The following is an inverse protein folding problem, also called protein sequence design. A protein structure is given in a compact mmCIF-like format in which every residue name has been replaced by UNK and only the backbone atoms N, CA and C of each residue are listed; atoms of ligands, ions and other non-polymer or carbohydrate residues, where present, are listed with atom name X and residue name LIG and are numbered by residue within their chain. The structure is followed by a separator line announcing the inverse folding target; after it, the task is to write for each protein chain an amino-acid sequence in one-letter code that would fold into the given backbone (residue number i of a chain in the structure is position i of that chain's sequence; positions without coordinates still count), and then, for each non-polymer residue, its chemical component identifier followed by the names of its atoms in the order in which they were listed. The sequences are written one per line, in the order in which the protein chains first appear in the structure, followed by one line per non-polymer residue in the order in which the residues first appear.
data_IF_211827026681
#
_entry.id   IF_211827026681
#
_cell.length_a   1.000
_cell.length_b   1.000
_cell.length_c   1.000
_cell.angle_alpha   90.00
_cell.angle_beta   90.00
_cell.angle_gamma   90.00
#
_symmetry.space_group_name_H-M   'P 1'
#
loop_
_entity.id
_entity.type
_entity.pdbx_description
1 polymer ?
#
# COMPACT_ATOMS: atom_id res chain seq x y z
N UNK A 1 -20.33 -1.62 -13.09
CA UNK A 1 -19.07 -1.49 -12.12
C UNK A 1 -18.08 -2.98 -12.23
N UNK A 2 -16.91 -2.15 -12.47
CA UNK A 2 -15.95 -2.99 -12.54
C UNK A 2 -16.01 -3.84 -10.92
N UNK A 3 -16.01 -4.72 -10.65
CA UNK A 3 -16.04 -5.74 -9.10
C UNK A 3 -14.32 -5.85 -9.18
N UNK A 4 -14.57 -5.16 -7.59
CA UNK A 4 -13.11 -5.31 -7.05
C UNK A 4 -12.03 -6.54 -7.18
N UNK A 5 -11.14 -6.80 -8.10
CA UNK A 5 -10.65 -8.59 -7.44
C UNK A 5 -9.28 -8.00 -6.85
N UNK A 6 -9.71 -8.04 -5.83
CA UNK A 6 -8.61 -8.69 -4.58
C UNK A 6 -7.33 -9.42 -5.19
N UNK A 7 -8.29 -10.77 -5.25
CA UNK A 7 -6.82 -11.51 -5.63
C UNK A 7 -5.92 -11.50 -7.03
N UNK A 8 -6.59 -11.07 -8.04
CA UNK A 8 -5.86 -10.45 -9.09
C UNK A 8 -5.08 -9.67 -9.06
N UNK A 9 -4.89 -8.52 -7.82
CA UNK A 9 -4.41 -7.52 -7.57
C UNK A 9 -3.05 -7.84 -6.81
N UNK A 10 -3.22 -9.17 -5.91
CA UNK A 10 -1.95 -9.59 -5.35
C UNK A 10 -1.37 -10.18 -5.60
N UNK A 11 -2.13 -11.81 -6.84
CA UNK A 11 -1.02 -12.48 -8.10
C UNK A 11 -0.53 -11.23 -8.49
N UNK A 12 -0.83 -9.93 -9.00
CA UNK A 12 0.12 -8.84 -9.29
C UNK A 12 1.21 -8.55 -8.82
N UNK A 13 0.66 -8.39 -7.68
CA UNK A 13 1.85 -7.68 -6.38
C UNK A 13 2.49 -8.62 -6.36
N UNK A 14 2.82 -9.97 -6.07
CA UNK A 14 3.41 -10.80 -5.90
C UNK A 14 4.45 -11.27 -7.39
N UNK A 15 4.24 -10.99 -8.38
CA UNK A 15 5.06 -10.98 -9.77
C UNK A 15 5.17 -9.74 -9.89
N UNK A 16 5.53 -8.65 -9.55
CA UNK A 16 5.97 -7.40 -9.38
C UNK A 16 7.40 -7.24 -8.72
N UNK A 17 7.10 -8.32 -7.47
CA UNK A 17 8.26 -8.34 -6.00
C UNK A 17 9.24 -9.53 -6.47
N UNK A 18 8.81 -10.33 -7.82
CA UNK A 18 9.44 -11.40 -7.79
C UNK A 18 9.44 -12.52 -6.84
N UNK A 19 7.89 -12.64 -6.19
CA UNK A 19 7.47 -12.97 -5.14
C UNK A 19 6.69 -14.49 -5.21
N UNK A 20 7.12 -16.09 -5.21
CA UNK A 20 6.36 -16.94 -5.61
C UNK A 20 5.01 -16.94 -4.53
N UNK A 21 3.92 -17.55 -5.06
CA UNK A 21 2.50 -17.67 -4.22
C UNK A 21 2.45 -18.57 -3.45
N UNK A 22 3.29 -19.46 -3.09
CA UNK A 22 3.63 -20.56 -2.51
C UNK A 22 4.90 -20.46 -1.05
N UNK A 23 5.29 -19.37 -1.76
CA UNK A 23 6.58 -18.90 -0.43
C UNK A 23 6.25 -18.04 1.15
N UNK A 24 7.10 -18.18 2.09
CA UNK A 24 6.76 -17.67 3.47
C UNK A 24 6.71 -16.09 2.87
N UNK A 25 7.66 -15.25 2.02
CA UNK A 25 7.44 -14.19 1.57
C UNK A 25 6.30 -14.01 1.02
N UNK A 26 5.22 -14.76 0.68
CA UNK A 26 3.76 -14.75 0.01
C UNK A 26 2.60 -13.95 1.04
N UNK A 27 3.03 -14.83 2.19
CA UNK A 27 2.09 -14.42 3.45
C UNK A 27 2.58 -13.25 4.27
N UNK A 28 4.06 -12.88 3.62
CA UNK A 28 4.42 -11.68 4.42
C UNK A 28 3.85 -10.44 3.48
N UNK A 29 3.68 -10.48 2.30
CA UNK A 29 3.50 -9.57 1.16
C UNK A 29 1.74 -9.49 0.88
N UNK A 30 1.35 -10.61 1.41
CA UNK A 30 -0.17 -10.53 1.52
C UNK A 30 -0.75 -9.89 2.82
N UNK A 31 0.06 -10.26 4.15
CA UNK A 31 -0.36 -9.15 4.96
C UNK A 31 -0.20 -7.70 4.75
N UNK A 32 0.90 -7.51 4.36
CA UNK A 32 1.63 -6.06 4.19
C UNK A 32 1.11 -5.30 2.94
N UNK A 33 -0.19 -6.02 2.32
CA UNK A 33 -1.28 -5.59 0.94
C UNK A 33 -2.56 -5.38 1.52
N UNK A 34 -2.53 -6.27 3.35
CA UNK A 34 -3.80 -5.67 3.75
C UNK A 34 -4.11 -4.98 4.44
N UNK A 35 -2.56 -4.46 5.10
CA UNK A 35 -2.27 -3.54 5.50
C UNK A 35 -2.38 -2.00 4.89
N UNK A 36 -1.34 -2.20 3.67
CA UNK A 36 -2.01 -1.18 2.50
C UNK A 36 -3.48 -0.68 2.26
N UNK A 37 -4.11 -1.78 2.16
CA UNK A 37 -5.67 -1.28 1.67
C UNK A 37 -6.37 -0.50 3.17
N UNK A 38 -6.23 -1.23 4.20
CA UNK A 38 -6.79 -0.60 5.46
C UNK A 38 -5.90 1.01 5.44
N UNK A 39 -4.64 1.16 5.03
CA UNK A 39 -4.69 2.50 5.15
C UNK A 39 -4.80 3.77 3.95
N UNK A 40 -4.80 2.69 2.80
CA UNK A 40 -5.59 3.65 1.67
C UNK A 40 -7.41 3.67 2.12
N UNK A 41 -8.17 2.65 2.76
CA UNK A 41 -9.44 2.96 3.50
C UNK A 41 -9.53 4.44 4.46
N UNK A 42 -8.55 4.25 5.41
CA UNK A 42 -8.97 5.05 6.49
C UNK A 42 -8.61 6.71 6.00
N UNK A 43 -8.04 6.78 4.79
CA UNK A 43 -7.19 7.79 3.99
C UNK A 43 -8.52 8.44 3.22
N UNK A 44 -9.12 7.29 2.77
CA UNK A 44 -10.23 7.85 2.43
C UNK A 44 -11.80 7.90 2.47
N UNK A 45 -11.69 7.61 4.15
CA UNK A 45 -12.72 7.15 5.27
C UNK A 45 -14.08 6.54 4.53
N UNK A 46 -13.67 5.19 3.97
CA UNK A 46 -14.25 3.92 3.76
C UNK A 46 -14.21 2.77 4.39
N UNK A 47 -15.06 1.94 4.05
CA UNK A 47 -15.06 0.66 4.83
C UNK A 47 -15.06 -0.64 3.85
N UNK A 48 -15.24 -0.24 2.72
CA UNK A 48 -15.29 -1.00 1.56
C UNK A 48 -14.18 -0.22 0.48
N UNK A 49 -13.23 -1.21 -0.13
CA UNK A 49 -12.64 -1.11 -1.11
C UNK A 49 -13.05 -1.14 -2.29
N UNK A 50 -12.89 0.12 -3.50
CA UNK A 50 -12.97 0.21 -4.74
C UNK A 50 -11.51 -0.99 -5.95
N UNK A 51 -11.70 -0.70 -7.08
CA UNK A 51 -10.70 -1.47 -7.50
C UNK A 51 -10.12 -0.24 -7.74
N UNK A 52 -9.84 1.11 -7.49
CA UNK A 52 -9.02 2.21 -7.82
C UNK A 52 -8.29 1.96 -6.64
N UNK A 53 -8.77 1.94 -5.47
CA UNK A 53 -8.13 1.52 -3.89
C UNK A 53 -7.51 0.66 -3.81
N UNK A 54 -7.57 -0.55 -4.18
CA UNK A 54 -6.54 -1.83 -4.35
C UNK A 54 -5.51 -1.30 -5.04
N UNK A 55 -5.64 -0.45 -6.72
CA UNK A 55 -4.05 0.04 -7.75
C UNK A 55 -3.35 0.52 -6.30
N UNK A 56 -4.02 1.53 -5.52
CA UNK A 56 -3.00 2.34 -4.81
C UNK A 56 -2.54 1.78 -3.72
N UNK A 57 -3.25 0.47 -3.28
CA UNK A 57 -2.93 -0.07 -1.67
C UNK A 57 -1.87 -1.07 -2.70
N UNK A 58 -1.88 -1.60 -3.82
CA UNK A 58 -0.68 -2.73 -4.85
C UNK A 58 0.77 -1.62 -4.68
N UNK A 59 0.49 -0.79 -4.82
CA UNK A 59 1.35 0.11 -4.97
C UNK A 59 2.41 0.89 -3.69
N UNK A 60 1.75 0.87 -2.93
CA UNK A 60 1.98 0.88 -1.29
C UNK A 60 2.42 -0.31 -0.61
N UNK A 61 2.04 -1.11 -1.01
CA UNK A 61 2.65 -2.65 -0.70
C UNK A 61 3.67 -2.71 -1.15
N UNK A 62 4.40 -2.21 -2.46
CA UNK A 62 5.49 -2.55 -3.12
C UNK A 62 6.67 -1.72 -1.97
N UNK A 63 5.97 -0.42 -2.05
CA UNK A 63 7.29 0.54 -1.26
C UNK A 63 7.39 0.32 -0.11
N UNK A 64 6.33 -0.25 0.94
CA UNK A 64 6.13 -0.89 2.24
C UNK A 64 7.79 -2.15 1.88
N UNK A 65 7.37 -2.97 1.15
CA UNK A 65 8.13 -4.45 0.85
C UNK A 65 9.42 -3.48 0.18
N UNK A 66 10.01 -2.84 -0.20
CA UNK A 66 11.40 -2.03 -0.64
C UNK A 66 11.70 -1.40 0.84
N UNK A 67 10.71 -0.71 1.43
CA UNK A 67 11.34 -0.12 2.66
C UNK A 67 12.14 -1.01 3.98
N UNK A 68 11.32 -2.29 4.16
CA UNK A 68 11.19 -3.36 4.95
C UNK A 68 12.70 -3.79 4.22
N UNK A 69 13.10 -3.98 3.18
CA UNK A 69 14.17 -4.51 2.63
C UNK A 69 15.82 -3.76 2.41
N UNK A 70 15.06 -2.54 2.62
CA UNK A 70 16.17 -1.53 2.65
C UNK A 70 16.74 -1.15 3.97
N UNK A 71 15.72 -1.58 5.22
CA UNK A 71 15.96 -0.82 6.81
C UNK A 71 17.57 -2.30 6.57
N UNK A 72 17.26 -3.74 6.12
CA UNK A 72 18.14 -4.53 6.53
C UNK A 72 19.28 -4.15 5.92
N UNK A 73 19.72 -3.58 4.36
CA UNK A 73 21.22 -3.30 4.26
C UNK A 73 21.46 -1.80 4.80
N UNK A 74 20.73 -0.94 5.36
CA UNK A 74 21.07 0.19 5.68
C UNK A 74 22.13 0.46 6.84
N UNK A 75 21.81 -0.64 7.76
CA UNK A 75 23.05 -0.82 8.51
C UNK A 75 24.15 -0.99 8.22
N UNK A 76 24.37 -1.13 6.48
CA UNK A 76 25.93 -2.20 6.50
C UNK A 76 26.36 -1.08 5.62
N UNK A 77 26.17 0.48 5.34
CA UNK A 77 26.51 1.26 4.36
C UNK A 77 26.50 2.00 5.13
N UNK A 78 27.80 2.86 5.32
CA UNK A 78 28.16 4.46 5.70
C UNK A 78 27.54 5.31 5.06
N UNK A 79 27.61 6.54 5.42
CA UNK A 79 27.61 7.77 5.33
C UNK A 79 26.83 8.85 4.23
N UNK A 80 25.89 9.18 5.30
CA UNK A 80 25.36 10.73 4.98
C UNK A 80 24.33 10.89 3.90
N UNK A 81 23.19 10.03 3.32
CA UNK A 81 22.37 10.52 2.55
C UNK A 81 20.96 10.31 3.58
N UNK A 82 20.42 10.78 4.16
CA UNK A 82 19.00 11.06 5.02
C UNK A 82 18.19 10.61 3.59
N UNK A 83 17.73 9.30 3.28
CA UNK A 83 16.79 9.02 2.96
C UNK A 83 15.37 9.40 3.77
N UNK A 84 15.01 10.11 3.42
CA UNK A 84 13.82 10.78 4.50
C UNK A 84 12.27 9.62 3.76
N UNK A 85 12.46 8.26 4.63
CA UNK A 85 11.48 7.75 4.53
C UNK A 85 10.17 8.28 5.11
N UNK A 86 9.12 9.15 4.08
CA UNK A 86 7.82 9.35 3.82
C UNK A 86 7.31 7.87 5.15
N UNK A 87 7.09 8.22 6.38
CA UNK A 87 6.42 7.95 7.30
C UNK A 87 4.88 7.84 7.27
N UNK A 88 4.35 7.12 6.42
CA UNK A 88 2.89 6.63 5.86
C UNK A 88 2.79 6.24 4.61
N UNK A 89 1.97 6.92 3.77
CA UNK A 89 1.40 6.69 2.21
C UNK A 89 2.53 7.81 1.91
N UNK A 90 3.12 7.27 0.87
CA UNK A 90 3.86 8.55 -0.22
C UNK A 90 2.87 9.44 -0.91
N UNK A 91 3.18 10.75 -1.08
CA UNK A 91 2.31 12.20 -1.33
C UNK A 91 1.55 11.43 -2.85
N UNK A 92 2.73 10.94 -3.73
CA UNK A 92 2.07 10.39 -4.97
C UNK A 92 0.94 9.33 -5.32
N UNK A 93 0.77 8.77 -4.22
CA UNK A 93 -0.41 7.81 -3.64
C UNK A 93 -1.44 8.44 -2.97
N UNK A 94 -0.74 9.30 -2.29
CA UNK A 94 -2.23 10.21 -1.42
C UNK A 94 -3.09 10.91 -2.77
N UNK A 95 -2.04 11.83 -3.70
CA UNK A 95 -2.66 12.78 -4.68
C UNK A 95 -3.78 11.44 -5.37
N UNK A 96 -3.22 10.27 -5.77
CA UNK A 96 -4.05 9.75 -6.30
C UNK A 96 -5.47 9.13 -5.63
N UNK A 97 -5.29 8.83 -4.19
CA UNK A 97 -6.33 8.56 -3.52
C UNK A 97 -7.52 9.73 -3.52
N UNK A 98 -6.88 10.96 -3.60
CA UNK A 98 -7.60 12.07 -2.66
C UNK A 98 -8.93 12.54 -3.45
N UNK A 99 -8.91 11.77 -5.22
CA UNK A 99 -10.36 11.82 -5.37
C UNK A 99 -11.83 11.08 -5.06
N UNK A 100 -10.81 9.82 -4.14
CA UNK A 100 -11.93 9.07 -3.91
C UNK A 100 -12.62 9.20 -2.19
N UNK A 101 -11.88 10.23 -1.68
CA UNK A 101 -11.99 10.35 -0.06
C UNK A 101 -13.62 10.71 -0.44
N UNK A 102 -14.48 10.24 0.78
CA UNK A 102 -15.95 10.39 1.37
C UNK A 102 -15.64 11.50 2.24
N UNK A 103 -16.08 12.80 2.18
CA UNK A 103 -16.55 13.69 2.95
C UNK A 103 -16.97 12.94 4.09
N UNK A 104 -17.10 13.38 5.64
CA UNK A 104 -17.80 13.14 6.81
C UNK A 104 -18.68 14.36 6.81
N UNK A 105 -19.83 14.47 6.31
CA UNK A 105 -20.85 15.11 6.65
C UNK A 105 -21.65 15.04 8.27
N UNK A 106 -21.13 16.20 8.85
CA UNK A 106 -21.50 16.47 10.21
C UNK A 106 -22.86 17.10 10.30
N UNK A 107 -23.71 16.70 10.65
CA UNK A 107 -25.23 16.80 10.35
C UNK A 107 -25.24 18.37 11.57
N UNK A 108 -25.83 19.01 10.57
CA UNK A 108 -26.14 20.53 11.77
C UNK A 108 -26.93 20.35 11.99
N UNK A 109 -26.94 20.07 13.59
CA UNK A 109 -28.17 19.87 15.06
C UNK A 109 -28.42 21.24 15.28
#
# INVERSE_FOLDING_TARGET
MAIPDKAGQLTKLYARLGVTADSDDAVVVSDMFDDAIQMCLDYTNRTDFTTQILIQAKRLAIVMYNQQANEGETARSEGGVSQTFETGIPANILAALTPYRVGKVRGFS
#
